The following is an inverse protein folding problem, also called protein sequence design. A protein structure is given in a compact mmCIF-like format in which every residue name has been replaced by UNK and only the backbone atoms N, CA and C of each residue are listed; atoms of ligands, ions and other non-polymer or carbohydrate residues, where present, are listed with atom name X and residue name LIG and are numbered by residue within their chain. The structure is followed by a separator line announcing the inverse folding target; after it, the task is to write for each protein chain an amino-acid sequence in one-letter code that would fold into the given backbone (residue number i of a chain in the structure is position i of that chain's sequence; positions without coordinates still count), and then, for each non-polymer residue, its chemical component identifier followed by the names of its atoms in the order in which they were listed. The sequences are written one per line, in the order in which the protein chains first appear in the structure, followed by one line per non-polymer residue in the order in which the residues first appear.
data_IF_774724813879
#
_entry.id   IF_774724813879
#
_cell.length_a   1.000
_cell.length_b   1.000
_cell.length_c   1.000
_cell.angle_alpha   90.00
_cell.angle_beta   90.00
_cell.angle_gamma   90.00
#
_symmetry.space_group_name_H-M   'P 1'
#
loop_
_entity.id
_entity.type
_entity.pdbx_description
1 polymer ?
#
# COMPACT_ATOMS: atom_id res chain seq x y z
N UNK A 1 21.65 5.30 12.12
CA UNK A 1 20.80 5.35 10.69
C UNK A 1 19.49 6.11 11.39
N UNK A 2 18.78 6.71 11.13
CA UNK A 2 17.54 7.13 10.89
C UNK A 2 16.49 6.17 10.60
N UNK A 3 15.33 6.56 11.38
CA UNK A 3 14.05 5.83 10.75
C UNK A 3 14.16 5.80 9.19
N UNK A 4 14.51 7.07 8.80
CA UNK A 4 13.74 7.47 7.53
C UNK A 4 15.07 6.53 6.60
N UNK A 5 16.04 6.87 7.30
CA UNK A 5 17.33 6.11 6.11
C UNK A 5 17.23 4.79 6.46
N UNK A 6 16.38 3.80 7.44
CA UNK A 6 16.52 2.18 7.55
C UNK A 6 15.36 2.16 6.46
N UNK A 7 13.83 3.16 6.45
CA UNK A 7 12.70 2.90 5.26
C UNK A 7 13.12 3.17 4.16
N UNK A 8 13.89 3.85 3.89
CA UNK A 8 14.67 4.25 2.35
C UNK A 8 15.62 2.97 1.56
N UNK A 9 16.21 2.22 2.65
CA UNK A 9 16.73 0.95 2.35
C UNK A 9 16.21 0.32 2.28
N UNK A 10 15.01 0.17 2.89
CA UNK A 10 14.03 -1.09 2.44
C UNK A 10 13.00 -0.78 1.12
N UNK A 11 12.80 0.66 1.09
CA UNK A 11 12.38 0.66 -0.53
C UNK A 11 13.24 0.14 -1.42
N UNK A 12 14.43 0.29 -1.23
CA UNK A 12 15.54 0.01 -2.04
C UNK A 12 15.52 -1.73 -2.47
N UNK A 13 15.67 -2.22 -1.41
CA UNK A 13 15.66 -4.01 -1.49
C UNK A 13 14.27 -4.44 -2.16
N UNK A 14 12.89 -3.35 -1.70
CA UNK A 14 12.16 -3.35 -2.53
C UNK A 14 11.90 -3.18 -3.90
N UNK A 15 12.89 -2.41 -4.26
CA UNK A 15 12.85 -2.25 -5.78
C UNK A 15 13.41 -3.24 -6.71
N UNK A 16 14.49 -3.94 -6.12
CA UNK A 16 15.52 -4.57 -6.87
C UNK A 16 15.00 -6.78 -6.30
N UNK A 17 13.50 -6.61 -5.58
CA UNK A 17 13.43 -7.93 -5.48
C UNK A 17 12.25 -8.86 -6.82
N UNK A 18 13.09 -9.77 -6.47
CA UNK A 18 12.00 -10.53 -7.52
C UNK A 18 11.35 -11.72 -6.88
N UNK A 19 11.62 -11.89 -5.83
CA UNK A 19 10.99 -13.43 -5.05
C UNK A 19 9.90 -14.20 -5.30
N UNK A 20 8.73 -13.15 -5.91
CA UNK A 20 7.66 -13.96 -6.26
C UNK A 20 7.37 -14.70 -7.92
N UNK A 21 8.54 -14.23 -8.79
CA UNK A 21 8.19 -14.22 -9.97
C UNK A 21 7.93 -15.41 -10.06
N UNK A 22 8.54 -16.58 -9.93
CA UNK A 22 8.13 -17.87 -10.29
C UNK A 22 6.31 -18.41 -10.43
N UNK A 23 6.18 -17.82 -9.31
CA UNK A 23 4.35 -17.62 -8.82
C UNK A 23 3.47 -16.55 -9.89
N UNK A 24 4.14 -16.02 -10.93
CA UNK A 24 3.57 -15.69 -11.71
C UNK A 24 3.45 -13.82 -11.20
N UNK A 25 4.07 -13.47 -10.03
CA UNK A 25 3.66 -11.95 -9.58
C UNK A 25 5.21 -10.86 -10.04
N UNK A 26 4.54 -10.00 -10.29
CA UNK A 26 5.79 -8.66 -11.05
C UNK A 26 5.91 -8.03 -9.83
N UNK A 27 7.05 -7.10 -10.05
CA UNK A 27 6.91 -6.07 -9.26
C UNK A 27 7.01 -4.88 -9.50
N UNK A 28 6.37 -3.83 -8.79
CA UNK A 28 6.13 -2.75 -9.66
C UNK A 28 6.98 -2.11 -9.69
N UNK A 29 8.26 -2.54 -9.13
CA UNK A 29 9.43 -1.56 -9.79
C UNK A 29 10.13 -2.27 -11.63
N UNK A 30 9.42 -3.05 -11.84
CA UNK A 30 9.21 -3.40 -13.38
C UNK A 30 8.65 -2.48 -14.25
N UNK A 31 8.02 -1.33 -13.86
CA UNK A 31 7.09 -0.60 -14.35
C UNK A 31 7.30 0.60 -13.86
N UNK A 32 8.81 1.39 -14.03
CA UNK A 32 9.53 2.30 -13.37
C UNK A 32 8.32 3.56 -13.59
N UNK A 33 7.68 3.69 -14.58
CA UNK A 33 6.80 5.27 -14.37
C UNK A 33 5.33 4.77 -13.70
N UNK A 34 5.34 4.04 -13.14
CA UNK A 34 3.74 3.83 -12.18
C UNK A 34 4.71 3.28 -10.33
N UNK A 35 6.16 3.19 -10.59
CA UNK A 35 6.59 2.69 -9.17
C UNK A 35 6.92 3.94 -8.56
N UNK A 36 6.77 3.79 -6.86
CA UNK A 36 6.95 4.62 -5.84
C UNK A 36 8.45 5.28 -5.30
N UNK A 37 8.45 5.91 -4.62
CA UNK A 37 9.24 6.28 -3.38
C UNK A 37 9.08 5.65 -2.19
N UNK A 38 8.18 4.53 -2.25
CA UNK A 38 7.49 3.97 -0.75
C UNK A 38 7.21 2.60 -1.10
N UNK A 39 6.92 1.74 0.02
CA UNK A 39 7.65 0.25 -0.09
C UNK A 39 6.28 -0.45 -0.51
N UNK A 40 5.07 0.83 -0.76
CA UNK A 40 4.03 -0.03 -2.07
C UNK A 40 3.42 1.17 -2.67
N UNK A 41 2.50 0.87 -3.33
CA UNK A 41 1.47 1.92 -4.02
C UNK A 41 0.82 2.43 -2.97
N UNK A 42 -0.05 1.64 -2.22
CA UNK A 42 -0.86 2.08 -0.96
C UNK A 42 -0.38 3.19 -0.14
N UNK A 43 0.87 2.61 0.28
CA UNK A 43 1.35 3.64 1.11
C UNK A 43 1.49 5.32 0.95
N UNK A 44 1.59 5.60 -0.25
CA UNK A 44 1.26 6.95 -0.67
C UNK A 44 0.12 7.89 -0.44
N UNK A 45 -0.92 6.87 0.32
CA UNK A 45 -1.92 7.46 0.75
C UNK A 45 -1.50 8.03 2.56
N UNK A 46 -1.09 7.47 2.77
CA UNK A 46 -0.26 7.37 4.40
C UNK A 46 0.80 7.07 4.27
N UNK A 47 1.90 7.77 4.90
CA UNK A 47 3.24 7.22 4.77
C UNK A 47 3.95 7.43 6.11
N UNK A 48 3.17 7.73 6.80
CA UNK A 48 3.85 8.64 8.61
C UNK A 48 4.03 7.69 9.03
N UNK A 49 6.10 7.68 8.92
CA UNK A 49 6.88 6.47 10.04
C UNK A 49 6.48 6.55 11.65
N UNK A 50 5.96 7.61 12.10
CA UNK A 50 5.96 8.01 13.49
C UNK A 50 4.51 7.50 13.44
N UNK A 51 3.34 6.98 12.93
CA UNK A 51 2.07 6.40 12.87
C UNK A 51 2.18 5.47 14.12
N UNK A 52 0.73 5.46 14.75
CA UNK A 52 0.62 4.79 15.73
C UNK A 52 -0.49 3.57 15.01
N UNK A 53 -0.74 4.07 14.05
CA UNK A 53 -1.80 2.95 13.59
C UNK A 53 -1.52 2.30 12.29
N UNK A 54 -1.09 1.05 12.22
CA UNK A 54 -0.40 0.40 10.95
C UNK A 54 -2.31 0.01 10.70
N UNK A 55 -2.38 -0.08 8.87
CA UNK A 55 -3.32 -0.41 8.30
C UNK A 55 -2.78 -1.60 7.11
N UNK A 56 -3.17 -2.82 6.89
CA UNK A 56 -2.29 -3.75 5.99
C UNK A 56 -3.51 -4.27 5.26
N UNK A 57 -3.70 -4.10 4.39
CA UNK A 57 -4.36 -4.21 3.13
C UNK A 57 -3.80 -5.89 2.45
N UNK A 58 -4.71 -6.58 1.55
CA UNK A 58 -3.99 -8.30 1.23
C UNK A 58 -3.14 -8.13 0.05
N UNK A 59 -3.28 -6.77 -1.37
CA UNK A 59 -2.60 -6.96 -1.82
C UNK A 59 -2.82 -5.60 -2.68
N UNK A 60 -1.82 -4.79 -3.67
CA UNK A 60 -2.46 -3.94 -4.21
C UNK A 60 -3.13 -3.77 -5.48
N UNK A 61 -3.03 -4.78 -6.60
CA UNK A 61 -3.82 -4.74 -7.84
C UNK A 61 -3.14 -6.17 -8.49
N UNK A 62 -3.73 -6.53 -10.35
CA UNK A 62 -3.64 -7.20 -10.78
C UNK A 62 -2.56 -6.37 -11.99
N UNK A 63 -1.07 -6.91 -12.17
CA UNK A 63 -0.90 -6.23 -13.21
C UNK A 63 -1.36 -5.34 -14.32
N UNK A 64 -2.24 -5.78 -15.19
CA UNK A 64 -3.77 -5.12 -16.30
C UNK A 64 -3.72 -3.83 -15.44
N UNK A 65 -4.33 -4.06 -14.48
CA UNK A 65 -5.12 -2.76 -13.69
C UNK A 65 -4.46 -2.05 -13.46
N UNK A 66 -3.05 -2.52 -12.57
CA UNK A 66 -1.78 -1.60 -12.40
C UNK A 66 -1.51 -0.66 -13.67
N UNK A 67 -1.71 -1.10 -14.68
CA UNK A 67 -0.95 -0.38 -15.69
C UNK A 67 -2.36 0.66 -15.99
N UNK A 68 -3.80 0.14 -16.24
CA UNK A 68 -4.69 0.78 -16.88
C UNK A 68 -5.18 2.28 -15.69
N UNK A 69 -4.63 1.92 -14.21
CA UNK A 69 -4.78 3.10 -13.36
C UNK A 69 -3.63 3.60 -12.95
N UNK A 70 -2.04 3.47 -13.71
CA UNK A 70 -1.12 3.92 -13.25
C UNK A 70 -0.52 4.05 -12.41
N UNK A 71 -0.79 2.94 -11.69
CA UNK A 71 -0.31 2.74 -10.28
C UNK A 71 -0.81 3.71 -9.08
N UNK A 72 -1.99 4.00 -10.02
CA UNK A 72 -2.50 5.05 -8.51
C UNK A 72 -3.42 4.72 -7.04
N UNK A 73 -3.59 5.13 -6.43
CA UNK A 73 -5.07 4.27 -5.31
C UNK A 73 -6.08 5.50 -5.57
N UNK A 74 -5.93 6.38 -6.40
CA UNK A 74 -7.06 7.23 -6.53
C UNK A 74 -6.76 8.30 -7.85
N UNK A 75 -7.39 8.46 -8.66
CA UNK A 75 -7.28 9.43 -10.09
C UNK A 75 -7.36 10.97 -9.62
N UNK A 76 -8.37 10.94 -9.08
CA UNK A 76 -8.60 12.84 -8.80
C UNK A 76 -8.34 13.28 -7.13
N UNK A 77 -7.48 14.26 -7.19
CA UNK A 77 -6.62 14.46 -6.51
C UNK A 77 -7.44 15.25 -4.98
N UNK A 78 -8.69 15.61 -6.17
CA UNK A 78 -9.84 16.39 -5.27
C UNK A 78 -11.25 15.53 -5.15
N UNK A 79 -11.66 14.93 -3.66
CA UNK A 79 -12.77 13.86 -3.43
C UNK A 79 -13.77 15.25 -2.82
N UNK A 80 -14.35 15.14 -2.87
CA UNK A 80 -15.67 15.59 -1.81
C UNK A 80 -17.00 14.97 -1.93
N UNK A 81 -17.86 14.98 -1.18
CA UNK A 81 -19.26 14.42 -0.67
C UNK A 81 -19.73 13.67 -2.07
N UNK A 82 -19.46 14.23 -2.84
CA UNK A 82 -20.04 13.88 -4.87
C UNK A 82 -19.46 12.71 -5.31
N UNK A 83 -18.13 12.76 -4.95
CA UNK A 83 -17.48 11.87 -5.42
C UNK A 83 -17.91 10.17 -5.94
N UNK A 84 -17.44 9.55 -7.08
CA UNK A 84 -17.56 8.72 -7.72
C UNK A 84 -17.10 7.44 -7.66
N UNK A 85 -17.54 5.97 -7.57
CA UNK A 85 -16.58 4.98 -7.37
C UNK A 85 -16.04 4.52 -8.64
N UNK A 86 -16.06 5.95 -9.53
CA UNK A 86 -14.77 5.85 -10.98
C UNK A 86 -13.81 6.70 -11.04
N UNK A 87 -13.98 7.25 -9.99
CA UNK A 87 -13.18 8.72 -9.14
C UNK A 87 -12.01 7.91 -8.40
N UNK A 88 -11.96 6.72 -8.44
CA UNK A 88 -10.81 5.94 -7.54
C UNK A 88 -10.52 4.48 -8.50
N UNK A 89 -9.10 4.58 -7.98
CA UNK A 89 -8.16 3.48 -8.92
C UNK A 89 -9.39 1.78 -8.94
N UNK A 90 -10.24 2.14 -7.54
CA UNK A 90 -10.93 0.59 -7.15
C UNK A 90 -11.57 1.11 -6.66
N UNK A 91 -12.80 0.13 -6.43
CA UNK A 91 -14.28 -0.16 -5.61
C UNK A 91 -13.82 0.19 -3.89
N UNK A 92 -12.25 -0.74 -3.89
CA UNK A 92 -12.41 -0.92 -2.60
C UNK A 92 -11.84 -0.01 -1.89
N UNK A 93 -10.84 0.84 -2.51
CA UNK A 93 -10.03 2.19 -2.67
C UNK A 93 -11.33 3.06 -1.89
N UNK A 94 -12.06 2.97 -2.83
CA UNK A 94 -13.41 3.77 -2.92
C UNK A 94 -14.25 3.97 -1.50
N UNK A 95 -14.81 2.68 -1.12
CA UNK A 95 -15.34 2.12 0.45
C UNK A 95 -14.05 2.32 1.23
N UNK A 96 -12.72 2.21 1.53
CA UNK A 96 -11.97 2.06 2.19
C UNK A 96 -11.66 3.54 2.62
N UNK A 97 -11.67 4.83 1.71
CA UNK A 97 -11.39 6.20 1.58
C UNK A 97 -13.19 6.56 2.56
N UNK A 98 -13.76 6.11 2.01
CA UNK A 98 -15.60 6.75 2.79
C UNK A 98 -15.64 6.62 4.12
N UNK A 99 -15.28 5.13 4.74
CA UNK A 99 -15.13 4.74 5.97
C UNK A 99 -13.92 5.26 6.66
N UNK A 100 -12.58 5.84 6.27
CA UNK A 100 -11.66 6.96 7.03
C UNK A 100 -12.11 8.09 7.26
N UNK A 101 -12.99 8.24 6.38
CA UNK A 101 -13.56 9.30 5.96
C UNK A 101 -14.51 10.18 7.14
N UNK A 102 -16.04 8.75 7.62
CA UNK A 102 -16.12 8.62 8.54
C UNK A 102 -15.79 8.66 10.33
N UNK A 103 -14.57 8.76 10.29
CA UNK A 103 -13.27 8.89 11.54
C UNK A 103 -13.13 10.66 11.80
N UNK A 104 -12.62 10.75 12.79
CA UNK A 104 -12.59 11.73 13.40
C UNK A 104 -11.63 12.80 12.62
N UNK A 105 -11.22 14.07 12.27
CA UNK A 105 -10.56 14.67 11.11
C UNK A 105 -9.09 14.10 11.03
N UNK A 106 -8.35 14.02 12.08
CA UNK A 106 -7.33 13.32 12.57
C UNK A 106 -6.60 12.32 12.16
N UNK A 107 -7.66 11.50 11.42
CA UNK A 107 -7.45 10.17 10.85
C UNK A 107 -8.00 10.36 9.70
N UNK A 108 -8.03 11.27 8.77
CA UNK A 108 -8.73 11.11 7.45
C UNK A 108 -7.71 11.59 6.52
N UNK A 109 -7.95 10.45 5.29
CA UNK A 109 -6.77 10.87 4.50
C UNK A 109 -6.63 11.56 3.66
N UNK A 110 -5.34 11.84 3.29
CA UNK A 110 -5.28 13.23 2.19
C UNK A 110 -5.29 12.53 1.04
N UNK A 111 -5.19 13.28 0.14
CA UNK A 111 -4.79 12.82 -1.40
C UNK A 111 -3.81 12.34 -1.44
N UNK A 112 -3.50 11.22 -2.30
CA UNK A 112 -2.11 10.97 -2.31
C UNK A 112 -0.88 11.54 -3.14
N UNK A 113 0.11 11.79 -2.22
CA UNK A 113 1.32 12.81 -3.14
C UNK A 113 2.41 12.31 -3.15
N UNK A 114 2.86 12.67 -4.01
CA UNK A 114 4.53 12.45 -4.52
C UNK A 114 5.68 13.01 -2.99
N UNK A 115 5.30 13.67 -2.73
CA UNK A 115 5.86 15.24 -1.79
C UNK A 115 5.56 14.59 -0.15
N UNK A 116 6.55 15.17 0.71
CA UNK A 116 6.63 14.77 2.21
C UNK A 116 5.42 15.44 2.88
N UNK A 117 4.47 14.53 3.48
CA UNK A 117 3.07 15.11 3.60
C UNK A 117 3.45 15.27 5.09
N UNK A 118 2.60 16.03 6.01
CA UNK A 118 2.59 16.20 7.48
C UNK A 118 2.62 15.50 8.42
N UNK A 119 3.37 15.15 9.38
CA UNK A 119 3.92 14.34 10.25
C UNK A 119 2.81 13.74 11.10
N UNK A 120 1.40 14.31 11.11
CA UNK A 120 0.36 14.58 11.92
C UNK A 120 -1.27 13.55 11.82
N UNK A 121 -1.05 12.60 10.58
CA UNK A 121 -1.57 11.61 10.64
C UNK A 121 -1.52 10.75 11.15
N UNK A 122 -2.07 9.64 12.02
CA UNK A 122 -1.52 8.71 12.88
C UNK A 122 -1.66 7.62 11.86
N UNK A 123 -1.58 7.35 10.85
CA UNK A 123 -1.95 6.17 9.84
C UNK A 123 -0.31 5.71 9.18
N UNK A 124 -0.23 4.48 9.25
CA UNK A 124 0.61 3.97 7.95
C UNK A 124 -0.27 2.89 7.50
N UNK A 125 -0.30 3.16 5.63
CA UNK A 125 -1.23 1.93 5.20
C UNK A 125 0.19 1.31 4.22
N UNK A 126 0.24 0.26 4.08
CA UNK A 126 1.04 -0.65 3.17
C UNK A 126 0.20 -2.19 2.83
N UNK A 127 0.45 -3.17 2.00
CA UNK A 127 0.39 -4.32 1.70
C UNK A 127 1.07 -5.24 2.20
N UNK A 128 0.45 -6.74 2.29
CA UNK A 128 1.16 -8.09 2.85
C UNK A 128 1.58 -8.19 1.68
N UNK A 129 1.26 -8.77 0.90
CA UNK A 129 1.87 -8.85 -0.86
C UNK A 129 2.34 -7.19 -1.72
N UNK A 130 3.86 -6.89 -1.66
CA UNK A 130 4.01 -5.77 -2.48
C UNK A 130 3.83 -6.05 -3.99
N UNK A 131 4.28 -7.08 -4.35
CA UNK A 131 3.71 -7.46 -5.88
C UNK A 131 2.63 -7.39 -6.63
N UNK A 132 2.60 -7.36 -7.72
CA UNK A 132 1.66 -7.49 -8.71
C UNK A 132 0.95 -8.84 -9.11
N UNK A 133 0.09 -9.48 -8.64
CA UNK A 133 -0.87 -10.16 -8.99
C UNK A 133 -0.82 -10.72 -10.67
N UNK A 134 -0.85 -12.04 -11.69
CA UNK A 134 -1.55 -12.38 -12.24
C UNK A 134 -2.91 -12.48 -12.52
N UNK A 135 -3.76 -12.05 -13.94
CA UNK A 135 -4.60 -12.14 -13.66
C UNK A 135 -5.62 -11.43 -13.57
N UNK A 136 -6.58 -11.82 -12.85
CA UNK A 136 -7.87 -10.84 -12.26
C UNK A 136 -7.60 -10.11 -10.86
N UNK A 137 -8.33 -8.87 -10.88
CA UNK A 137 -8.36 -8.50 -9.43
C UNK A 137 -8.76 -9.46 -7.87
N UNK A 138 -9.60 -10.42 -8.50
CA UNK A 138 -10.42 -11.36 -7.67
C UNK A 138 -9.15 -13.08 -7.88
N UNK A 139 -7.79 -12.94 -8.38
CA UNK A 139 -7.03 -13.94 -8.70
C UNK A 139 -6.59 -13.96 -6.77
N UNK A 140 -6.12 -15.54 -6.75
CA UNK A 140 -5.80 -15.82 -5.04
C UNK A 140 -4.26 -14.91 -5.04
N UNK A 141 -3.72 -14.96 -4.49
CA UNK A 141 -2.32 -14.90 -4.69
C UNK A 141 -1.66 -16.51 -3.58
N UNK A 142 -0.52 -16.96 -4.22
CA UNK A 142 0.27 -17.94 -3.63
C UNK A 142 0.47 -17.62 -1.88
N UNK A 143 0.68 -18.72 -1.19
CA UNK A 143 0.83 -18.39 0.17
C UNK A 143 2.26 -17.85 0.64
N UNK A 144 3.27 -18.64 -0.42
CA UNK A 144 4.45 -18.23 -0.63
C UNK A 144 4.60 -17.04 -0.70
N UNK A 145 4.00 -16.31 -1.26
CA UNK A 145 4.17 -14.68 -1.83
C UNK A 145 4.10 -13.68 -0.49
N UNK A 146 3.27 -14.20 0.29
CA UNK A 146 2.61 -13.61 1.87
C UNK A 146 4.22 -13.83 2.84
N UNK A 147 4.16 -15.25 2.77
CA UNK A 147 5.51 -15.31 3.65
C UNK A 147 6.56 -15.02 2.67
N UNK A 148 7.16 -14.50 1.83
CA UNK A 148 8.40 -14.02 1.08
C UNK A 148 8.48 -12.35 1.64
N UNK A 149 6.87 -11.71 0.81
CA UNK A 149 6.86 -10.38 1.20
C UNK A 149 6.50 -10.14 2.99
N UNK A 150 5.85 -10.52 3.68
CA UNK A 150 5.78 -10.60 4.79
C UNK A 150 7.12 -10.84 5.82
N UNK A 151 7.93 -11.75 5.65
CA UNK A 151 9.44 -11.78 6.05
C UNK A 151 10.44 -10.83 5.77
N UNK A 152 10.49 -10.44 4.13
CA UNK A 152 11.58 -9.34 3.61
C UNK A 152 10.93 -7.79 4.19
N UNK A 153 9.68 -7.49 4.18
CA UNK A 153 9.13 -6.24 3.81
C UNK A 153 8.41 -6.08 5.06
N UNK A 154 7.21 -6.61 5.49
CA UNK A 154 5.66 -5.89 5.90
C UNK A 154 6.56 -6.64 7.40
N UNK A 155 7.29 -7.30 8.11
CA UNK A 155 7.81 -7.20 9.49
C UNK A 155 8.39 -6.39 9.73
N UNK A 156 9.97 -6.08 8.75
CA UNK A 156 10.96 -4.83 9.28
C UNK A 156 9.63 -3.47 8.64
N UNK A 157 8.83 -3.36 8.40
CA UNK A 157 8.07 -2.16 8.20
C UNK A 157 7.68 -1.83 9.52
N UNK A 158 6.92 -3.47 10.16
CA UNK A 158 6.39 -3.48 11.70
C UNK A 158 7.03 -3.18 12.78
N UNK A 159 8.71 -3.56 12.23
CA UNK A 159 9.82 -3.01 13.04
C UNK A 159 9.82 -1.35 13.40
N UNK A 160 10.36 -0.79 12.25
CA UNK A 160 10.70 0.38 11.97
C UNK A 160 9.40 1.28 12.51
N UNK A 161 8.52 0.84 11.83
CA UNK A 161 6.77 1.28 12.50
C UNK A 161 6.61 1.77 14.00
N UNK A 162 7.00 0.50 15.11
CA UNK A 162 6.41 -0.05 16.23
C UNK A 162 5.25 0.64 16.47
N UNK A 163 4.03 -0.04 15.50
CA UNK A 163 2.67 0.89 15.86
C UNK A 163 1.90 0.43 16.91
N UNK A 164 1.01 1.11 18.00
CA UNK A 164 -0.01 1.00 19.03
C UNK A 164 -1.29 0.05 18.52
N UNK A 165 -1.52 -0.08 17.46
CA UNK A 165 -1.89 -0.99 16.85
C UNK A 165 -2.30 -0.83 15.20
N UNK A 166 -2.75 -2.58 14.77
CA UNK A 166 -2.36 -3.01 13.45
C UNK A 166 -3.77 -3.15 12.90
N UNK A 167 -4.31 -2.84 11.83
CA UNK A 167 -5.63 -3.12 11.17
C UNK A 167 -5.37 -3.72 9.88
N UNK A 168 -6.11 -5.29 9.92
CA UNK A 168 -5.45 -5.92 9.11
C UNK A 168 -6.61 -6.04 7.95
N UNK A 169 -7.10 -5.75 6.57
CA UNK A 169 -8.04 -5.64 6.24
C UNK A 169 -8.19 -6.57 4.96
N UNK A 170 -8.04 -7.59 5.19
CA UNK A 170 -8.02 -9.50 4.26
C UNK A 170 -9.03 -10.10 4.61
N UNK A 171 -9.51 -10.65 3.83
CA UNK A 171 -10.51 -12.37 3.82
C UNK A 171 -9.87 -13.86 4.41
N UNK A 172 -8.32 -13.53 4.33
CA UNK A 172 -7.18 -14.81 3.72
C UNK A 172 -6.29 -14.61 4.87
N UNK A 173 -5.87 -13.72 5.70
CA UNK A 173 -4.46 -13.98 6.62
C UNK A 173 -4.95 -13.83 8.05
N UNK A 174 -4.47 -14.85 8.67
CA UNK A 174 -4.07 -14.80 10.34
C UNK A 174 -2.66 -14.15 10.06
N UNK A 175 -2.37 -13.20 10.59
CA UNK A 175 -0.75 -12.64 11.27
C UNK A 175 -0.79 -12.84 12.30
#
# INVERSE_FOLDING_TARGET
MTKEEVYQELVKKRKSCYLCRDFGMRNQAEFPNFDTQEIGNLTTWSNNLYSKILIVAQDFYHQDGFLAQRGQVQFRYNLDESSAPKDYSTKTNYFLKKFIDELPKEYRLSPPRNDNFSSNNPLFMTNATLCLKSGKASSKINNECYDRCGNMFLKPTIDILKPDLKIIINSSCDL
#
